data_IF_765303911271
#
_entry.id   IF_765303911271
#
_cell.length_a   1.000
_cell.length_b   1.000
_cell.length_c   1.000
_cell.angle_alpha   90.00
_cell.angle_beta   90.00
_cell.angle_gamma   90.00
#
_symmetry.space_group_name_H-M   'P 1'
#
loop_
_entity.id
_entity.type
_entity.pdbx_description
1 polymer ?
#
# COMPACT_ATOMS: atom_id res chain seq x y z
N UNK A 1 4.50 4.10 -16.55
CA UNK A 1 3.69 3.34 -15.64
C UNK A 1 2.27 3.67 -15.77
N UNK A 2 1.26 2.67 -15.84
CA UNK A 2 0.23 2.89 -16.20
C UNK A 2 -0.90 3.16 -14.63
N UNK A 3 -1.18 4.32 -14.20
CA UNK A 3 -1.80 4.89 -12.70
C UNK A 3 -3.03 3.71 -12.48
N UNK A 4 -4.12 2.72 -13.94
CA UNK A 4 -5.11 2.78 -14.10
C UNK A 4 -4.65 1.17 -13.59
N UNK A 5 -5.77 0.84 -12.62
CA UNK A 5 -6.22 -0.38 -12.01
C UNK A 5 -7.20 -1.02 -12.62
N UNK A 6 -6.99 -2.82 -12.72
CA UNK A 6 -8.31 -3.41 -13.71
C UNK A 6 -8.43 -4.92 -12.48
N UNK A 7 -9.42 -4.89 -12.91
CA UNK A 7 -10.16 -6.77 -12.02
C UNK A 7 -8.93 -7.82 -12.47
N UNK A 8 -9.06 -7.51 -13.54
CA UNK A 8 -8.29 -8.97 -14.79
C UNK A 8 -7.09 -8.40 -14.16
N UNK A 9 -6.49 -7.36 -14.04
CA UNK A 9 -5.25 -7.81 -13.44
C UNK A 9 -4.64 -7.66 -11.69
N UNK A 10 -5.77 -7.70 -11.18
CA UNK A 10 -5.53 -8.34 -9.74
C UNK A 10 -5.93 -9.68 -9.78
N UNK A 11 -6.85 -10.10 -10.85
CA UNK A 11 -6.84 -11.91 -10.94
C UNK A 11 -5.39 -12.12 -11.26
N UNK A 12 -4.80 -11.62 -11.99
CA UNK A 12 -3.23 -11.71 -12.28
C UNK A 12 -2.03 -11.43 -11.57
N UNK A 13 -2.65 -10.71 -10.50
CA UNK A 13 -1.93 -10.61 -9.48
C UNK A 13 -1.93 -11.96 -8.47
N UNK A 14 -2.94 -12.72 -8.38
CA UNK A 14 -3.29 -13.19 -7.50
C UNK A 14 -2.16 -14.62 -7.96
N UNK A 15 -2.18 -14.74 -9.26
CA UNK A 15 -1.36 -15.59 -10.04
C UNK A 15 0.34 -15.54 -9.76
N UNK A 16 0.48 -14.43 -9.42
CA UNK A 16 2.03 -14.21 -9.56
C UNK A 16 2.79 -13.85 -7.66
N UNK A 17 1.80 -13.16 -7.23
CA UNK A 17 2.26 -12.45 -5.88
C UNK A 17 2.94 -13.77 -5.24
N UNK A 18 3.85 -13.74 -4.32
CA UNK A 18 4.09 -14.91 -3.55
C UNK A 18 3.23 -14.92 -2.23
N UNK A 19 3.29 -16.54 -2.79
CA UNK A 19 2.01 -17.34 -1.63
C UNK A 19 2.53 -16.87 -0.35
N UNK A 20 3.13 -16.08 0.26
CA UNK A 20 3.70 -16.15 1.38
C UNK A 20 2.43 -14.81 2.06
N UNK A 21 2.21 -13.99 1.14
CA UNK A 21 1.31 -12.68 1.32
C UNK A 21 0.18 -13.38 0.81
N UNK A 22 -0.71 -14.08 0.18
CA UNK A 22 -1.74 -14.43 0.07
C UNK A 22 -2.46 -15.48 0.98
N UNK A 23 -4.36 -15.70 1.31
CA UNK A 23 -4.88 -16.64 1.72
C UNK A 23 -4.37 -16.02 3.48
N UNK A 24 -4.10 -14.85 3.57
CA UNK A 24 -3.99 -14.66 5.01
C UNK A 24 -5.26 -15.00 5.75
N UNK A 25 -4.79 -15.25 6.94
CA UNK A 25 -5.70 -15.63 8.50
C UNK A 25 -7.06 -14.65 8.21
N UNK A 26 -8.43 -15.36 7.78
CA UNK A 26 -9.59 -14.47 8.01
C UNK A 26 -10.25 -15.25 8.91
N UNK A 27 -11.39 -14.25 9.77
CA UNK A 27 -12.05 -15.04 10.81
C UNK A 27 -12.86 -14.34 11.13
N UNK A 28 -14.28 -14.79 12.08
CA UNK A 28 -15.07 -14.70 12.63
C UNK A 28 -14.81 -13.85 14.23
N UNK A 29 -14.71 -12.69 14.44
CA UNK A 29 -14.24 -11.91 15.63
C UNK A 29 -15.26 -11.89 16.92
N UNK A 30 -15.59 -12.42 17.41
CA UNK A 30 -16.38 -12.90 18.18
C UNK A 30 -16.37 -11.51 19.47
N UNK A 31 -15.16 -11.01 20.25
CA UNK A 31 -15.19 -10.14 21.06
C UNK A 31 -15.32 -8.82 20.26
N UNK A 32 -15.44 -8.62 18.98
CA UNK A 32 -15.67 -7.46 18.63
C UNK A 32 -17.07 -6.77 17.96
N UNK A 33 -17.30 -8.53 17.33
CA UNK A 33 -18.93 -8.45 17.06
C UNK A 33 -19.95 -8.13 18.41
N UNK A 34 -19.75 -8.66 19.60
CA UNK A 34 -20.48 -8.61 20.57
C UNK A 34 -20.65 -7.15 20.95
N UNK A 35 -18.94 -6.41 20.92
CA UNK A 35 -18.86 -4.98 21.15
C UNK A 35 -19.27 -3.95 20.52
N UNK A 36 -19.47 -4.40 19.12
CA UNK A 36 -20.29 -3.72 18.04
C UNK A 36 -21.80 -3.95 17.74
N UNK A 37 -22.22 -5.10 18.31
CA UNK A 37 -23.61 -5.44 17.87
C UNK A 37 -23.65 -5.72 16.66
N UNK A 38 -23.07 -6.54 15.86
CA UNK A 38 -22.71 -6.74 14.45
C UNK A 38 -21.73 -8.03 14.12
N UNK A 39 -22.39 -8.74 13.20
CA UNK A 39 -21.12 -9.53 12.59
C UNK A 39 -19.50 -9.12 12.06
N UNK A 40 -18.53 -9.26 12.71
CA UNK A 40 -17.31 -8.67 12.45
C UNK A 40 -16.35 -9.69 11.93
N UNK A 41 -16.16 -9.59 11.18
CA UNK A 41 -14.93 -10.93 10.20
C UNK A 41 -13.40 -10.19 10.45
N UNK A 42 -12.03 -10.18 10.48
CA UNK A 42 -11.06 -10.09 10.57
C UNK A 42 -10.20 -10.61 9.57
N UNK A 43 -9.86 -9.57 8.46
CA UNK A 43 -8.46 -9.62 7.73
C UNK A 43 -7.76 -9.20 8.43
N UNK A 44 -6.62 -10.29 8.52
CA UNK A 44 -5.02 -10.13 9.27
C UNK A 44 -4.25 -10.61 8.01
N UNK A 45 -3.53 -9.24 7.93
CA UNK A 45 -2.55 -9.02 6.87
C UNK A 45 -1.70 -8.49 6.96
N UNK A 46 -0.86 -8.87 8.75
CA UNK A 46 0.42 -8.59 9.11
C UNK A 46 0.97 -9.89 9.79
N UNK A 47 0.55 -11.33 9.30
CA UNK A 47 1.51 -12.13 9.82
C UNK A 47 1.83 -13.11 8.21
N UNK A 48 2.78 -11.83 7.99
CA UNK A 48 3.64 -12.25 6.54
C UNK A 48 5.33 -11.89 7.15
N UNK A 49 5.88 -11.72 6.59
CA UNK A 49 7.52 -11.27 6.31
C UNK A 49 7.87 -9.77 6.96
N UNK A 50 7.02 -9.00 6.04
CA UNK A 50 7.07 -7.50 6.40
C UNK A 50 6.23 -7.37 7.38
N UNK A 51 5.34 -7.96 8.15
CA UNK A 51 3.92 -7.31 8.82
C UNK A 51 3.15 -6.36 7.89
N UNK A 52 2.96 -6.58 7.26
CA UNK A 52 1.94 -5.25 6.32
C UNK A 52 1.42 -5.89 4.82
N UNK A 53 0.31 -5.72 4.58
CA UNK A 53 -0.61 -6.05 3.32
C UNK A 53 0.33 -5.39 1.67
N UNK A 54 1.42 -4.41 1.97
CA UNK A 54 2.52 -3.84 1.32
C UNK A 54 3.40 -4.74 0.35
N UNK A 55 3.73 -6.09 1.29
CA UNK A 55 3.81 -6.69 0.38
C UNK A 55 3.33 -7.22 -0.91
N UNK A 56 2.12 -7.55 -0.77
CA UNK A 56 1.25 -7.86 -1.82
C UNK A 56 1.29 -7.28 -3.55
N UNK A 57 1.34 -5.37 -2.90
CA UNK A 57 1.90 -4.69 -3.97
C UNK A 57 3.36 -4.21 -4.81
N UNK A 58 3.43 -4.74 -3.82
CA UNK A 58 5.29 -4.62 -4.27
C UNK A 58 5.68 -5.91 -4.92
N UNK A 59 5.51 -6.59 -4.46
CA UNK A 59 5.70 -7.84 -4.88
C UNK A 59 5.23 -8.23 -6.56
N UNK A 60 4.02 -7.75 -6.66
CA UNK A 60 3.33 -7.92 -7.86
C UNK A 60 3.66 -7.23 -8.74
N UNK A 61 4.34 -5.62 -8.39
CA UNK A 61 4.88 -4.87 -9.09
C UNK A 61 6.67 -5.25 -9.69
N UNK A 62 7.11 -5.73 -8.70
CA UNK A 62 8.38 -5.99 -9.42
C UNK A 62 8.76 -7.38 -10.03
N UNK A 63 7.63 -7.68 -9.86
CA UNK A 63 7.08 -9.13 -10.91
C UNK A 63 6.88 -8.98 -12.45
N UNK A 64 6.17 -8.01 -12.52
CA UNK A 64 5.73 -6.78 -13.63
C UNK A 64 6.57 -6.29 -14.36
N UNK A 65 7.53 -5.97 -13.61
CA UNK A 65 8.91 -4.96 -14.13
C UNK A 65 9.55 -6.23 -14.98
N UNK A 66 9.33 -7.53 -14.68
CA UNK A 66 10.41 -8.38 -15.08
C UNK A 66 11.86 -8.54 -14.34
N UNK A 67 12.14 -7.91 -13.42
CA UNK A 67 13.57 -7.99 -12.85
C UNK A 67 14.69 -7.16 -13.51
N UNK A 68 14.62 -6.25 -14.06
CA UNK A 68 16.00 -6.18 -15.50
C UNK A 68 16.09 -5.11 -15.45
N UNK A 69 16.16 -4.04 -14.20
CA UNK A 69 16.67 -2.82 -14.26
C UNK A 69 16.97 -2.58 -12.69
N UNK A 70 17.93 -2.22 -12.34
CA UNK A 70 17.35 -1.56 -10.47
C UNK A 70 16.45 -0.12 -10.42
N UNK A 71 15.93 -0.30 -8.77
CA UNK A 71 14.85 0.29 -8.38
C UNK A 71 15.68 1.12 -7.62
N UNK A 72 14.65 2.58 -6.97
CA UNK A 72 14.66 3.34 -6.24
C UNK A 72 13.34 4.19 -5.88
N UNK A 73 13.41 4.05 -4.75
CA UNK A 73 11.84 4.33 -4.14
C UNK A 73 12.60 5.51 -2.68
N UNK A 74 11.65 6.26 -2.07
CA UNK A 74 11.41 6.41 -1.02
C UNK A 74 10.66 6.15 -0.06
N UNK A 75 11.11 6.00 0.84
CA UNK A 75 10.33 5.15 2.18
C UNK A 75 10.96 4.79 3.54
N UNK A 76 10.05 4.98 4.64
CA UNK A 76 10.70 5.06 6.11
C UNK A 76 10.22 3.82 6.41
N UNK A 77 8.90 3.23 5.91
CA UNK A 77 7.94 2.30 6.18
C UNK A 77 7.51 0.71 5.64
N UNK A 78 6.26 0.31 5.27
CA UNK A 78 6.15 -0.95 5.18
C UNK A 78 6.37 -1.12 3.68
N UNK A 79 6.31 0.25 3.02
CA UNK A 79 6.60 0.13 1.63
C UNK A 79 7.57 -0.01 0.93
N UNK A 80 8.89 0.35 2.20
CA UNK A 80 10.67 -0.08 1.46
C UNK A 80 10.62 -1.39 2.04
N UNK A 81 10.24 -1.97 3.04
CA UNK A 81 10.62 -3.31 3.13
C UNK A 81 9.71 -4.51 2.68
N UNK A 82 8.14 -3.82 1.89
CA UNK A 82 7.53 -4.48 0.63
C UNK A 82 8.49 -4.37 -0.28
N UNK A 83 8.57 -3.23 -0.65
CA UNK A 83 10.23 -3.45 -1.92
C UNK A 83 11.23 -4.18 -1.86
N UNK A 84 11.70 -4.08 -0.94
CA UNK A 84 13.08 -4.72 -0.38
C UNK A 84 12.77 -6.13 0.06
N UNK A 85 12.13 -6.65 0.28
CA UNK A 85 11.72 -7.82 0.12
C UNK A 85 11.21 -8.54 -1.41
N UNK A 86 10.67 -7.89 -2.54
CA UNK A 86 10.01 -8.79 -3.20
C UNK A 86 11.51 -7.96 -4.78
N UNK A 87 12.09 -7.48 -4.45
CA UNK A 87 13.34 -6.92 -4.97
C UNK A 87 14.18 -8.29 -4.63
N UNK A 88 14.63 -8.33 -3.33
CA UNK A 88 15.87 -9.41 -3.07
C UNK A 88 15.37 -11.18 -3.37
N UNK A 89 13.39 -11.48 -3.23
CA UNK A 89 13.19 -12.48 -3.86
C UNK A 89 13.56 -12.88 -5.90
N UNK A 90 13.40 -11.30 -6.32
CA UNK A 90 13.43 -11.09 -7.68
C UNK A 90 15.16 -11.10 -8.52
N UNK A 91 15.92 -10.84 -7.37
CA UNK A 91 17.26 -10.57 -7.59
C UNK A 91 17.70 -9.34 -8.20
N UNK A 92 16.34 -8.56 -7.49
CA UNK A 92 16.48 -7.12 -8.52
C UNK A 92 17.62 -6.26 -7.07
N UNK A 93 18.29 -5.37 -7.36
CA UNK A 93 18.72 -4.36 -6.98
C UNK A 93 18.03 -3.24 -6.60
N UNK A 94 17.64 -2.60 -5.22
CA UNK A 94 17.27 -1.39 -4.73
C UNK A 94 17.70 -0.94 -3.65
N UNK A 95 17.71 0.47 -4.11
CA UNK A 95 17.85 1.41 -3.12
C UNK A 95 16.97 2.14 -2.36
N UNK A 96 16.92 2.84 -1.37
CA UNK A 96 15.92 3.36 -0.36
C UNK A 96 16.33 4.11 0.26
N UNK A 97 15.66 5.78 0.02
CA UNK A 97 15.97 6.88 0.52
C UNK A 97 15.03 7.02 1.45
N UNK A 98 15.58 7.47 2.61
CA UNK A 98 14.79 7.53 4.10
C UNK A 98 15.36 8.79 4.89
N UNK A 99 14.54 9.69 5.73
CA UNK A 99 14.40 10.85 6.11
C UNK A 99 15.45 10.45 7.28
N UNK A 100 15.66 11.64 7.53
CA UNK A 100 16.58 11.41 9.11
C UNK A 100 16.10 11.00 10.41
N UNK A 101 14.72 11.31 10.07
CA UNK A 101 13.56 11.24 11.59
C UNK A 101 13.32 9.88 11.07
N UNK A 102 13.69 8.79 10.08
CA UNK A 102 13.42 7.84 10.04
C UNK A 102 13.36 6.97 11.46
N UNK A 103 12.21 5.85 11.00
CA UNK A 103 12.69 5.10 12.39
C UNK A 103 13.85 3.92 12.09
N UNK A 104 14.83 4.07 13.26
CA UNK A 104 16.00 2.98 13.08
C UNK A 104 15.58 1.56 12.94
N UNK A 105 14.34 1.17 13.64
CA UNK A 105 14.15 -0.42 13.24
C UNK A 105 13.97 -0.84 11.66
N UNK A 106 13.31 0.07 11.31
CA UNK A 106 12.97 -0.25 10.28
C UNK A 106 13.33 0.02 8.93
N UNK A 107 14.28 1.10 9.31
CA UNK A 107 15.82 0.76 8.40
C UNK A 107 17.00 -0.23 8.40
N UNK A 108 16.57 -0.76 9.80
CA UNK A 108 17.83 -1.60 9.76
C UNK A 108 16.89 -3.22 8.84
N UNK A 109 15.48 -2.98 9.42
CA UNK A 109 15.17 -4.58 8.48
C UNK A 109 15.11 -4.08 7.18
N UNK A 110 15.25 -2.72 6.31
CA UNK A 110 15.15 -3.02 4.97
C UNK A 110 16.62 -3.56 4.53
N UNK A 111 17.75 -2.84 4.93
CA UNK A 111 18.87 -3.17 5.23
C UNK A 111 19.27 -4.94 5.21
N UNK A 112 18.33 -5.20 6.32
CA UNK A 112 18.50 -7.11 6.55
C UNK A 112 17.48 -7.90 5.31
N UNK A 113 16.54 -7.21 4.72
CA UNK A 113 16.20 -7.50 3.33
C UNK A 113 16.98 -7.18 2.02
N UNK A 114 18.49 -6.58 2.31
CA UNK A 114 19.19 -6.78 1.03
C UNK A 114 18.98 -5.44 0.63
N UNK A 115 18.29 -4.27 0.85
CA UNK A 115 17.66 -2.83 0.27
C UNK A 115 19.39 -2.44 0.52
N UNK A 116 19.79 -1.54 -0.46
CA UNK A 116 20.61 -0.09 -0.25
C UNK A 116 19.61 1.20 0.48
N UNK A 117 19.89 1.12 1.81
CA UNK A 117 19.47 2.62 2.29
C UNK A 117 19.96 3.37 2.72
N UNK A 118 19.59 4.62 1.84
CA UNK A 118 20.20 6.17 1.59
C UNK A 118 19.58 6.56 2.67
N UNK A 119 20.52 7.39 3.81
CA UNK A 119 19.78 8.31 4.73
C UNK A 119 20.09 9.74 4.59
N UNK A 120 18.68 10.06 3.92
CA UNK A 120 18.95 11.69 3.25
C UNK A 120 18.10 12.50 3.38
N UNK A 121 17.72 13.62 3.91
CA UNK A 121 16.51 14.56 3.89
C UNK A 121 15.90 15.02 5.21
N UNK A 122 15.48 15.79 5.79
CA UNK A 122 15.24 16.37 7.36
C UNK A 122 13.44 15.49 7.18
N UNK A 123 12.92 15.56 6.04
CA UNK A 123 11.74 14.58 6.42
C UNK A 123 11.35 14.03 4.90
N UNK A 124 10.00 13.49 4.66
CA UNK A 124 9.58 12.28 3.78
C UNK A 124 10.20 13.09 2.51
N UNK A 125 9.68 14.26 2.19
CA UNK A 125 9.41 14.91 0.71
C UNK A 125 10.59 15.14 0.41
N UNK A 126 11.49 15.46 1.29
CA UNK A 126 12.88 16.11 0.82
C UNK A 126 13.85 14.50 0.40
N UNK A 127 14.00 13.19 1.16
CA UNK A 127 13.85 12.04 0.85
C UNK A 127 13.22 11.64 -0.58
N UNK A 128 12.10 11.55 -1.11
CA UNK A 128 11.58 11.84 -2.12
C UNK A 128 12.34 12.01 -3.18
N UNK A 129 12.03 13.72 -3.06
CA UNK A 129 13.47 14.48 -3.85
C UNK A 129 14.95 14.00 -3.92
N UNK A 130 15.67 13.53 -2.86
CA UNK A 130 16.36 13.18 -3.48
C UNK A 130 16.34 11.77 -4.12
N UNK A 131 15.65 10.99 -3.57
CA UNK A 131 15.37 9.24 -4.61
C UNK A 131 15.03 10.06 -6.09
N UNK A 132 14.48 10.79 -6.43
CA UNK A 132 14.16 11.55 -7.47
C UNK A 132 15.30 11.70 -8.21
N UNK A 133 16.04 12.78 -7.66
CA UNK A 133 17.33 13.29 -8.39
C UNK A 133 18.65 11.84 -8.98
N UNK A 134 18.47 10.98 -7.51
CA UNK A 134 19.50 9.58 -7.90
C UNK A 134 19.15 8.82 -8.87
N UNK A 135 17.15 9.02 -9.11
CA UNK A 135 17.51 7.97 -10.20
C UNK A 135 17.68 8.46 -11.51
N UNK A 136 17.59 10.06 -11.61
CA UNK A 136 18.09 11.02 -13.23
C UNK A 136 19.13 10.66 -13.04
N UNK A 137 20.28 10.72 -12.51
CA UNK A 137 21.64 10.62 -12.23
C UNK A 137 22.11 9.16 -12.31
N UNK A 138 21.63 8.14 -11.73
CA UNK A 138 21.90 6.79 -12.08
C UNK A 138 21.31 5.78 -13.26
N UNK A 139 20.24 6.43 -13.21
CA UNK A 139 19.23 5.81 -14.85
C UNK A 139 18.58 4.43 -14.03
N UNK A 140 18.52 4.67 -12.40
CA UNK A 140 17.09 3.76 -11.84
C UNK A 140 16.39 4.01 -11.88
N UNK A 141 14.99 3.05 -11.81
CA UNK A 141 13.77 3.51 -12.35
C UNK A 141 13.25 4.12 -10.96
N UNK A 142 12.60 5.03 -10.69
CA UNK A 142 12.40 5.61 -9.72
C UNK A 142 10.30 5.20 -9.34
N UNK A 143 9.99 4.71 -8.29
CA UNK A 143 8.95 4.07 -7.88
C UNK A 143 8.50 4.28 -6.30
N UNK A 144 7.30 5.02 -7.16
CA UNK A 144 6.36 5.92 -5.59
C UNK A 144 5.00 5.22 -5.27
N UNK A 145 5.00 5.03 -3.89
CA UNK A 145 3.87 4.15 -3.69
C UNK A 145 2.65 5.53 -3.91
N UNK A 146 1.49 4.83 -4.25
CA UNK A 146 0.56 5.46 -4.42
C UNK A 146 0.44 5.87 -6.10
N UNK A 147 1.37 6.03 -6.75
CA UNK A 147 1.00 6.23 -8.16
C UNK A 147 1.39 5.04 -9.08
N UNK A 148 1.30 4.13 -9.16
CA UNK A 148 1.12 2.66 -9.53
C UNK A 148 -0.33 1.56 -9.76
N UNK A 149 -0.90 1.86 -10.66
CA UNK A 149 -1.69 0.64 -10.74
C UNK A 149 -1.74 -0.60 -9.79
N UNK A 150 -0.12 -0.92 -10.24
CA UNK A 150 0.43 -2.46 -10.07
C UNK A 150 0.10 -2.56 -8.52
N UNK A 151 0.90 -1.83 -7.87
CA UNK A 151 1.07 -1.57 -6.48
C UNK A 151 -1.21 -1.81 -5.63
N UNK A 152 -1.62 -1.28 -5.96
CA UNK A 152 -3.45 -1.47 -6.18
C UNK A 152 -3.83 -2.06 -6.59
N UNK A 153 -3.45 -3.08 -7.76
CA UNK A 153 -3.75 -4.92 -8.40
C UNK A 153 -3.69 -5.40 -7.23
N UNK A 154 -2.19 -5.53 -6.69
CA UNK A 154 -1.75 -6.20 -5.59
C UNK A 154 -2.55 -6.67 -4.29
N UNK A 155 -2.53 -5.04 -4.01
CA UNK A 155 -3.57 -4.80 -2.80
C UNK A 155 -5.18 -5.52 -2.84
N UNK A 156 -5.88 -5.57 -3.97
CA UNK A 156 -7.31 -5.77 -4.41
C UNK A 156 -7.13 -6.88 -4.47
N UNK A 157 -6.10 -8.62 -4.57
CA UNK A 157 -6.02 -9.92 -4.46
C UNK A 157 -7.04 -9.89 -2.63
N UNK A 158 -6.70 -9.17 -1.92
CA UNK A 158 -7.20 -8.93 -0.09
C UNK A 158 -8.73 -9.28 -0.20
N UNK A 159 -9.63 -8.33 -1.50
CA UNK A 159 -10.84 -8.29 -1.81
C UNK A 159 -11.27 -9.33 -2.52
N UNK A 160 -10.61 -9.98 -3.09
CA UNK A 160 -10.88 -11.19 -3.99
C UNK A 160 -10.79 -12.23 -3.28
N UNK A 161 -9.84 -12.64 -2.16
CA UNK A 161 -9.68 -13.63 -1.13
C UNK A 161 -11.70 -13.20 -0.57
N UNK A 162 -11.58 -12.18 0.36
CA UNK A 162 -12.96 -12.00 1.17
C UNK A 162 -13.84 -12.14 0.73
N UNK A 163 -14.39 -12.29 -0.72
CA UNK A 163 -15.53 -12.27 -1.21
C UNK A 163 -15.14 -13.46 -1.88
N UNK A 164 -14.20 -14.53 -1.39
CA UNK A 164 -14.71 -16.21 -1.88
C UNK A 164 -15.86 -16.96 -1.65
N UNK A 165 -16.03 -16.48 -0.16
CA UNK A 165 -17.11 -17.81 0.28
C UNK A 165 -18.70 -16.60 0.42
N UNK A 166 -18.28 -15.22 0.79
CA UNK A 166 -19.68 -14.94 1.07
C UNK A 166 -19.29 -13.00 1.17
N UNK A 167 -19.43 -12.74 -0.05
CA UNK A 167 -19.45 -10.35 -0.02
C UNK A 167 -19.73 -10.54 1.50
N UNK A 168 -18.71 -8.84 2.02
CA UNK A 168 -19.50 -8.73 3.53
C UNK A 168 -20.64 -7.53 3.10
N UNK A 169 -21.55 -7.00 3.96
CA UNK A 169 -22.08 -5.63 3.54
C UNK A 169 -21.45 -4.49 4.02
N UNK A 170 -20.49 -4.46 4.26
CA UNK A 170 -19.39 -3.57 4.05
C UNK A 170 -18.04 -3.77 4.75
N UNK A 171 -17.00 -2.78 4.16
CA UNK A 171 -15.85 -3.55 4.35
C UNK A 171 -14.63 -2.13 4.92
N UNK A 172 -14.43 -2.10 5.83
CA UNK A 172 -13.54 -1.08 6.63
C UNK A 172 -12.27 -1.49 5.99
N UNK A 173 -11.92 -0.14 5.36
CA UNK A 173 -10.69 0.01 4.96
C UNK A 173 -9.89 0.90 5.67
N UNK A 174 -8.37 0.58 5.72
CA UNK A 174 -7.50 2.24 6.40
C UNK A 174 -6.84 2.67 5.14
N UNK A 175 -7.37 4.46 5.13
CA UNK A 175 -6.94 5.26 3.95
C UNK A 175 -5.55 5.89 4.45
N UNK A 176 -4.49 5.46 4.10
CA UNK A 176 -3.45 5.84 3.66
C UNK A 176 -2.89 7.41 2.37
N UNK A 177 -1.88 6.52 1.76
CA UNK A 177 -2.32 6.86 0.14
C UNK A 177 -3.10 6.67 -0.42
N UNK A 178 -4.00 5.91 -0.51
CA UNK A 178 -5.25 5.27 -1.16
C UNK A 178 -4.85 3.82 -2.32
N UNK A 179 -3.98 3.34 -1.89
CA UNK A 179 -3.54 2.09 -2.67
C UNK A 179 -3.92 0.88 -2.51
N UNK A 180 -4.28 0.64 -1.08
CA UNK A 180 -5.29 -0.22 -0.15
C UNK A 180 -6.84 -0.29 -1.04
N UNK A 181 -7.36 0.76 -0.54
CA UNK A 181 -8.85 1.27 -0.63
C UNK A 181 -9.43 1.21 -2.14
N UNK A 182 -7.95 1.91 -3.01
CA UNK A 182 -8.61 1.53 -4.72
C UNK A 182 -8.60 0.44 -5.41
N UNK A 183 -7.40 -0.71 -4.67
CA UNK A 183 -7.08 -1.88 -5.62
C UNK A 183 -8.50 -3.07 -4.69
N UNK A 184 -9.04 -2.75 -3.49
CA UNK A 184 -10.24 -2.99 -2.95
C UNK A 184 -11.70 -2.97 -3.40
N UNK A 185 -11.52 -1.51 -3.82
CA UNK A 185 -12.77 -0.74 -3.84
C UNK A 185 -13.08 -1.12 -5.72
N UNK A 186 -11.41 -1.62 -6.32
CA UNK A 186 -11.95 -1.95 -7.57
C UNK A 186 -12.74 -3.12 -7.59
N UNK A 187 -11.65 -4.31 -7.30
CA UNK A 187 -12.47 -5.69 -7.07
C UNK A 187 -13.96 -5.57 -6.53
N UNK A 188 -14.17 -4.66 -5.37
CA UNK A 188 -15.48 -4.81 -5.00
C UNK A 188 -16.64 -4.35 -5.83
N UNK A 189 -16.62 -3.14 -6.40
CA UNK A 189 -17.44 -3.02 -7.37
C UNK A 189 -18.04 -3.60 -8.62
N UNK A 190 -17.40 -4.48 -8.82
CA UNK A 190 -17.44 -5.44 -10.12
C UNK A 190 -17.83 -7.10 -9.34
N UNK A 191 -17.33 -7.54 -8.58
CA UNK A 191 -17.52 -8.68 -7.56
C UNK A 191 -18.55 -8.46 -6.28
N UNK A 192 -18.77 -7.86 -5.98
CA UNK A 192 -19.70 -8.15 -4.70
C UNK A 192 -20.31 -5.94 -5.08
N UNK A 193 -21.25 -5.37 -5.47
CA UNK A 193 -21.58 -4.20 -5.67
C UNK A 193 -22.28 -3.54 -4.78
N UNK A 194 -23.08 -4.55 -4.08
CA UNK A 194 -23.54 -4.07 -2.64
C UNK A 194 -22.81 -4.06 -1.53
N UNK A 195 -21.63 -4.41 -1.33
CA UNK A 195 -20.64 -4.43 -0.53
C UNK A 195 -20.57 -2.64 -0.50
N UNK A 196 -20.39 -2.02 0.85
CA UNK A 196 -19.78 -0.71 1.37
C UNK A 196 -18.38 -1.00 1.36
N UNK A 197 -17.36 -0.08 0.96
CA UNK A 197 -16.52 0.50 1.40
C UNK A 197 -16.23 1.68 1.83
N UNK A 198 -15.55 1.49 3.28
CA UNK A 198 -15.45 2.67 4.44
C UNK A 198 -13.98 2.89 4.33
N UNK A 199 -13.64 3.82 3.80
CA UNK A 199 -12.52 4.33 4.00
C UNK A 199 -11.93 4.56 5.36
N UNK A 200 -11.15 4.29 5.80
CA UNK A 200 -10.75 5.31 7.52
C UNK A 200 -9.46 5.94 7.51
N UNK A 201 -9.75 7.44 8.02
CA UNK A 201 -8.43 8.15 8.21
C UNK A 201 -8.37 8.40 9.43
N UNK A 202 -6.86 8.37 9.99
CA UNK A 202 -6.23 8.57 11.29
C UNK A 202 -7.12 10.23 10.82
N UNK A 203 -7.73 10.40 12.60
CA UNK A 203 -8.27 12.04 12.87
C UNK A 203 -7.28 12.45 13.18
N UNK A 204 -5.90 12.35 13.44
CA UNK A 204 -4.59 13.71 13.52
C UNK A 204 -4.11 13.78 12.13
N UNK A 205 -4.70 12.67 10.65
CA UNK A 205 -4.15 12.81 9.80
C UNK A 205 -4.74 12.91 8.33
N UNK A 206 -5.55 13.73 8.54
CA UNK A 206 -6.92 13.83 7.69
C UNK A 206 -7.29 14.58 6.31
N UNK A 207 -5.44 14.61 5.94
CA UNK A 207 -5.46 15.06 4.50
C UNK A 207 -6.07 14.36 2.99
N UNK A 208 -5.95 12.88 3.32
CA UNK A 208 -7.09 12.24 2.56
C UNK A 208 -8.81 12.60 2.06
N UNK A 209 -9.36 12.69 3.59
CA UNK A 209 -10.57 13.03 3.51
C UNK A 209 -10.48 14.45 3.09
N UNK A 210 -10.23 15.25 4.22
CA UNK A 210 -10.40 16.85 3.58
C UNK A 210 -9.89 16.93 1.56
N UNK A 211 -9.17 16.39 1.61
CA UNK A 211 -8.81 16.09 -0.44
C UNK A 211 -10.38 15.86 -1.00
N UNK A 212 -10.86 14.59 -0.05
CA UNK A 212 -11.76 14.05 -0.77
C UNK A 212 -13.15 14.58 -1.17
N UNK A 213 -13.47 15.56 0.21
CA UNK A 213 -14.70 16.60 0.27
C UNK A 213 -14.61 17.59 -0.21
N UNK A 214 -12.97 18.18 -0.57
CA UNK A 214 -12.67 19.17 -1.18
C UNK A 214 -13.12 18.87 -2.86
N UNK A 215 -13.19 18.02 -3.75
CA UNK A 215 -12.60 17.58 -4.40
C UNK A 215 -11.38 18.09 -5.24
N UNK A 216 -10.55 18.36 -4.52
CA UNK A 216 -8.69 18.92 -4.88
C UNK A 216 -7.79 18.56 -3.85
N UNK A 217 -6.98 18.14 -4.04
CA UNK A 217 -5.96 17.96 -3.32
C UNK A 217 -5.36 18.97 -1.79
N UNK A 218 -5.99 18.86 -0.79
CA UNK A 218 -5.75 19.35 0.35
C UNK A 218 -4.14 19.14 1.68
N UNK A 219 -3.81 19.29 1.62
CA UNK A 219 -2.39 19.39 2.92
C UNK A 219 -3.31 19.54 3.96
N UNK A 220 -2.97 18.88 5.21
CA UNK A 220 -2.62 18.75 6.65
C UNK A 220 -1.92 18.13 7.39
N UNK A 221 -1.98 18.80 8.74
CA UNK A 221 -0.55 17.86 9.88
C UNK A 221 -0.60 16.55 10.15
N UNK A 222 0.15 16.14 10.12
CA UNK A 222 0.06 14.68 10.65
C UNK A 222 0.74 14.66 12.01
N UNK A 223 -0.76 13.76 12.88
CA UNK A 223 -0.26 14.47 14.78
C UNK A 223 -0.67 12.75 14.66
N UNK A 224 -0.37 11.30 14.52
CA UNK A 224 -1.12 10.22 14.84
C UNK A 224 0.12 9.17 15.09
N UNK A 225 0.04 8.14 15.71
CA UNK A 225 0.71 7.20 16.20
C UNK A 225 0.48 6.04 15.27
N UNK A 226 -0.22 6.24 14.06
CA UNK A 226 -0.89 5.11 13.37
C UNK A 226 0.21 5.85 11.51
N UNK A 227 1.62 5.21 11.74
CA UNK A 227 2.66 5.86 10.68
C UNK A 227 1.76 4.83 9.26
N UNK A 228 1.23 3.76 9.37
CA UNK A 228 1.13 3.36 8.20
C UNK A 228 -0.11 4.13 7.06
N UNK A 229 -0.81 5.14 7.89
CA UNK A 229 -2.30 5.67 7.54
C UNK A 229 -1.83 7.52 7.48
N UNK A 230 -0.67 7.93 7.74
CA UNK A 230 -0.15 9.10 7.97
C UNK A 230 0.11 10.19 7.16
N UNK A 231 -0.58 10.02 6.28
CA UNK A 231 -1.04 10.66 4.52
C UNK A 231 -1.19 12.43 5.22
N UNK A 232 0.06 13.48 4.85
CA UNK A 232 0.17 14.69 5.05
C UNK A 232 0.03 15.21 3.78
N UNK A 233 -0.30 14.64 2.16
CA UNK A 233 -0.85 15.36 1.54
C UNK A 233 -1.55 14.23 0.71
N UNK A 234 -2.34 14.51 -0.49
CA UNK A 234 -2.76 13.61 -1.59
C UNK A 234 -2.04 12.92 -2.55
N UNK A 235 -1.85 12.17 -3.01
CA UNK A 235 -1.14 11.51 -3.59
C UNK A 235 -1.68 11.01 -4.69
N UNK A 236 -1.56 10.82 -6.61
CA UNK A 236 -2.69 11.03 -7.41
C UNK A 236 -3.62 10.11 -7.85
N UNK A 237 -3.48 9.03 -7.26
CA UNK A 237 -4.76 7.76 -7.53
C UNK A 237 -6.02 8.89 -7.26
N UNK A 238 -6.22 8.94 -8.74
CA UNK A 238 -7.50 9.89 -8.79
C UNK A 238 -8.76 9.79 -7.60
N UNK A 239 -9.20 10.77 -6.85
CA UNK A 239 -10.11 11.33 -6.24
C UNK A 239 -11.55 10.50 -6.62
N UNK A 240 -11.93 10.18 -7.91
CA UNK A 240 -13.45 9.87 -8.31
C UNK A 240 -13.34 7.82 -8.51
N UNK A 241 -12.32 7.40 -8.31
CA UNK A 241 -12.02 5.73 -8.01
C UNK A 241 -12.20 5.74 -6.89
N UNK A 242 -11.76 6.42 -5.90
CA UNK A 242 -11.65 6.02 -4.67
C UNK A 242 -13.13 6.06 -3.59
N UNK A 243 -14.10 6.70 -4.18
CA UNK A 243 -15.50 7.37 -3.39
C UNK A 243 -16.77 7.64 -4.18
N UNK A 244 -16.84 6.76 -5.24
CA UNK A 244 -17.84 6.27 -5.58
C UNK A 244 -18.38 4.93 -5.45
N UNK A 245 -18.72 4.89 -4.06
CA UNK A 245 -18.94 3.26 -3.54
C UNK A 245 -20.21 3.18 -3.00
#
# INVERSE_FOLDING_TARGET
>A
MDASISVDRIREAAGLIDPVFLDTPQFDCEPLSKRLGVATVLKVECVNPIRSFKGRGADHLVKRLGGRQPLVCASAGNFGQGMAYACRRSGVRLTVFAATSANALTVERMRALGAMVVIEGEDFDAAKDAARRHAEESGELYIEDGLLGAIAEGAGTIAMELTRDAPPDAVFVPLGNGSLVNGIGTWLRQAAPSTQVIAVCAAGAPAMELSWRAGRPVTAPSATIADGIAAVSYTHLTLPTILRV
#
